data_IF_338915715279
#
_entry.id   IF_338915715279
#
_cell.length_a   1.000
_cell.length_b   1.000
_cell.length_c   1.000
_cell.angle_alpha   90.00
_cell.angle_beta   90.00
_cell.angle_gamma   90.00
#
_symmetry.space_group_name_H-M   'P 1'
#
loop_
_entity.id
_entity.type
_entity.pdbx_description
1 polymer ?
#
# COMPACT_ATOMS: atom_id res chain seq x y z
N UNK A 1 10.24 32.54 61.48
CA UNK A 1 10.54 32.26 59.70
C UNK A 1 11.52 32.18 59.46
N UNK A 2 13.03 31.87 59.34
CA UNK A 2 13.98 32.13 59.07
C UNK A 2 14.39 32.61 57.60
N UNK A 3 14.86 33.32 57.09
CA UNK A 3 15.70 33.99 56.06
C UNK A 3 15.63 32.36 54.63
N UNK A 4 15.91 31.18 55.05
CA UNK A 4 16.87 30.29 54.06
C UNK A 4 15.55 29.63 54.13
N UNK A 5 14.27 29.53 54.56
CA UNK A 5 12.93 28.66 54.38
C UNK A 5 12.42 29.89 53.14
N UNK A 6 12.51 31.22 52.97
CA UNK A 6 11.83 31.86 52.08
C UNK A 6 12.68 31.34 50.95
N UNK A 7 13.89 31.55 51.04
CA UNK A 7 14.74 31.01 49.86
C UNK A 7 14.46 30.14 49.02
N UNK A 8 14.57 28.93 49.97
CA UNK A 8 13.76 27.37 49.23
C UNK A 8 13.02 27.21 48.79
N UNK A 9 12.21 28.05 49.22
CA UNK A 9 10.57 28.45 48.58
C UNK A 9 10.63 29.12 47.16
N UNK A 10 11.02 30.00 47.06
CA UNK A 10 11.34 30.79 45.63
C UNK A 10 12.07 29.93 44.57
N UNK A 11 12.65 28.78 45.32
CA UNK A 11 13.40 27.89 44.17
C UNK A 11 12.86 27.15 43.91
N UNK A 12 11.88 26.27 44.43
CA UNK A 12 10.93 25.09 43.67
C UNK A 12 9.81 25.93 42.86
N UNK A 13 9.19 27.00 43.34
CA UNK A 13 8.27 27.72 42.68
C UNK A 13 9.07 27.94 41.02
N UNK A 14 9.82 28.37 40.68
CA UNK A 14 10.63 28.49 39.86
C UNK A 14 11.04 27.40 38.99
N UNK A 15 11.37 26.52 39.16
CA UNK A 15 11.26 24.93 38.72
C UNK A 15 9.88 24.17 38.29
N UNK A 16 9.11 24.72 38.37
CA UNK A 16 7.80 24.31 38.31
C UNK A 16 6.83 24.79 36.67
N UNK A 17 7.79 25.90 36.21
CA UNK A 17 7.14 26.78 35.00
C UNK A 17 8.27 26.01 33.89
N UNK A 18 9.10 25.39 33.82
CA UNK A 18 9.73 25.08 32.54
C UNK A 18 9.18 23.35 32.37
N UNK A 19 8.35 22.50 32.75
CA UNK A 19 7.21 21.89 31.87
C UNK A 19 6.96 22.43 30.33
N UNK A 20 8.36 21.70 29.29
CA UNK A 20 7.72 21.77 28.06
C UNK A 20 6.53 21.31 27.68
N UNK A 21 5.97 21.72 27.27
CA UNK A 21 4.26 21.24 26.53
C UNK A 21 4.69 20.75 25.28
N UNK A 22 4.86 19.25 25.65
CA UNK A 22 5.14 18.75 24.36
C UNK A 22 3.63 18.35 24.00
N UNK A 23 3.42 19.22 23.12
CA UNK A 23 2.32 19.36 21.70
C UNK A 23 2.77 18.21 21.42
N UNK A 24 2.11 17.57 21.87
CA UNK A 24 2.03 15.80 20.69
C UNK A 24 1.20 16.36 19.80
N UNK A 25 1.89 16.83 18.36
CA UNK A 25 1.09 17.01 17.48
C UNK A 25 1.22 16.14 17.13
N UNK A 26 -0.72 15.33 17.04
CA UNK A 26 -1.29 14.91 16.34
C UNK A 26 -1.35 15.22 14.54
N UNK A 27 -0.07 14.98 14.21
CA UNK A 27 -0.02 14.71 12.87
C UNK A 27 -1.01 13.74 11.99
N UNK A 28 -2.15 14.41 12.17
CA UNK A 28 -3.54 14.53 11.25
C UNK A 28 -2.58 14.21 9.93
N UNK A 29 -1.71 13.08 9.25
CA UNK A 29 -0.76 12.82 8.09
C UNK A 29 -2.84 13.21 7.15
N UNK A 30 -2.76 14.31 6.48
CA UNK A 30 -3.05 14.34 5.31
C UNK A 30 -3.42 13.18 4.46
N UNK A 31 -4.28 12.89 3.93
CA UNK A 31 -4.32 11.96 3.23
C UNK A 31 -3.16 11.71 1.50
N UNK A 32 -2.61 10.77 1.23
CA UNK A 32 -1.62 11.08 0.30
C UNK A 32 -2.75 11.73 -0.92
N UNK A 33 -2.02 12.32 -1.45
CA UNK A 33 -2.37 12.95 -2.92
C UNK A 33 -1.78 12.34 -3.75
N UNK A 34 -2.06 12.25 -5.07
CA UNK A 34 -1.63 12.10 -6.84
C UNK A 34 -2.04 12.89 -7.72
N UNK A 35 -1.30 13.72 -8.41
CA UNK A 35 -1.82 14.17 -9.65
C UNK A 35 -3.09 13.38 -10.26
N UNK A 36 -3.93 14.00 -10.95
CA UNK A 36 -4.51 13.70 -11.61
C UNK A 36 -4.37 12.83 -12.97
N UNK A 37 -4.83 12.07 -13.38
CA UNK A 37 -4.53 10.62 -14.47
C UNK A 37 -5.05 11.68 -15.40
N UNK A 38 -4.81 12.18 -16.87
CA UNK A 38 -4.65 12.55 -17.68
C UNK A 38 -5.29 10.93 -18.67
N UNK A 39 -5.97 11.40 -19.89
CA UNK A 39 -6.90 10.42 -20.69
C UNK A 39 -6.62 9.59 -20.99
N UNK A 40 -5.21 9.65 -21.56
CA UNK A 40 -4.08 9.06 -21.80
C UNK A 40 -3.14 7.97 -21.22
N UNK A 41 -3.13 8.56 -19.71
CA UNK A 41 -2.20 7.77 -18.72
C UNK A 41 -2.82 6.66 -18.71
N UNK A 42 -1.08 6.24 -18.63
CA UNK A 42 -1.06 4.36 -18.84
C UNK A 42 -0.96 4.20 -17.08
N UNK A 43 -1.80 3.26 -16.73
CA UNK A 43 -1.55 2.34 -15.43
C UNK A 43 -0.61 1.45 -15.10
N UNK A 44 0.05 0.67 -14.84
CA UNK A 44 0.38 -0.49 -14.62
C UNK A 44 0.19 -1.18 -13.27
N UNK A 45 -0.57 -2.16 -13.49
CA UNK A 45 -0.82 -2.93 -12.23
C UNK A 45 0.25 -4.18 -12.25
N UNK A 46 1.08 -3.74 -11.36
CA UNK A 46 2.22 -5.03 -11.42
C UNK A 46 2.02 -5.93 -9.92
N UNK A 47 2.18 -7.22 -10.16
CA UNK A 47 2.15 -8.04 -8.74
C UNK A 47 2.57 -9.80 -9.09
N UNK A 48 1.85 -10.38 -7.93
CA UNK A 48 1.83 -11.44 -8.37
C UNK A 48 0.21 -12.53 -9.29
N UNK A 49 0.11 -13.74 -8.55
CA UNK A 49 -1.07 -14.17 -9.11
C UNK A 49 -2.70 -13.36 -9.43
N UNK A 50 -2.36 -12.75 -7.98
CA UNK A 50 -3.54 -11.68 -7.47
C UNK A 50 -3.60 -10.62 -8.78
N UNK A 51 -2.16 -10.21 -8.98
CA UNK A 51 -2.56 -9.17 -10.31
C UNK A 51 -2.92 -9.82 -11.30
N UNK A 52 -2.10 -11.07 -11.33
CA UNK A 52 -2.53 -11.65 -13.02
C UNK A 52 -4.11 -12.01 -12.79
N UNK A 53 -4.89 -12.36 -11.51
CA UNK A 53 -6.07 -12.51 -11.66
C UNK A 53 -6.57 -14.41 -11.54
N UNK A 54 -5.71 -14.96 -10.96
CA UNK A 54 -6.06 -16.44 -10.90
C UNK A 54 -7.13 -16.38 -10.08
N UNK A 55 -8.04 -17.13 -10.33
CA UNK A 55 -9.23 -17.26 -9.91
C UNK A 55 -10.48 -17.13 -10.43
N UNK A 56 -10.34 -16.26 -11.75
CA UNK A 56 -11.23 -15.33 -12.28
C UNK A 56 -10.84 -15.74 -13.81
N UNK A 57 -12.09 -15.17 -14.63
CA UNK A 57 -11.59 -14.91 -16.36
C UNK A 57 -10.82 -13.55 -16.23
N UNK A 58 -10.07 -13.38 -17.71
CA UNK A 58 -9.34 -11.94 -17.22
C UNK A 58 -9.54 -10.79 -17.63
N UNK A 59 -10.98 -10.72 -18.25
CA UNK A 59 -11.79 -9.78 -18.03
C UNK A 59 -12.39 -9.42 -16.76
N UNK A 60 -12.36 -10.52 -15.98
CA UNK A 60 -12.83 -10.16 -14.72
C UNK A 60 -11.72 -9.93 -13.19
N UNK A 61 -10.30 -10.01 -13.70
CA UNK A 61 -9.30 -9.60 -12.74
C UNK A 61 -9.52 -8.23 -12.23
N UNK A 62 -9.01 -7.54 -11.45
CA UNK A 62 -8.96 -6.55 -10.66
C UNK A 62 -8.72 -5.26 -11.87
N UNK A 63 -7.48 -5.50 -12.37
CA UNK A 63 -7.27 -4.51 -13.65
C UNK A 63 -7.76 -4.30 -14.53
N UNK A 64 -8.46 -5.40 -14.94
CA UNK A 64 -9.18 -5.18 -16.12
C UNK A 64 -10.68 -4.40 -15.61
N UNK A 65 -11.42 -4.95 -14.30
CA UNK A 65 -11.85 -4.19 -13.95
C UNK A 65 -11.92 -2.85 -13.55
N UNK A 66 -10.83 -2.41 -13.11
CA UNK A 66 -10.61 -1.15 -12.95
C UNK A 66 -10.20 0.02 -14.20
N UNK A 67 -9.68 -1.26 -14.83
CA UNK A 67 -9.62 0.02 -16.13
C UNK A 67 -11.04 0.64 -16.91
N UNK A 68 -11.96 0.01 -16.83
CA UNK A 68 -13.18 0.35 -16.71
C UNK A 68 -13.92 1.35 -15.66
N UNK A 69 -13.88 1.28 -14.64
CA UNK A 69 -14.27 2.46 -13.43
C UNK A 69 -13.38 3.57 -13.81
N UNK A 70 -11.78 3.55 -14.65
CA UNK A 70 -11.70 4.98 -14.50
C UNK A 70 -11.35 5.16 -15.62
N UNK A 71 -11.55 4.78 -16.60
CA UNK A 71 -11.50 5.21 -18.33
C UNK A 71 -10.50 5.25 -18.54
N UNK A 72 -9.49 4.12 -18.08
CA UNK A 72 -8.17 4.72 -18.56
C UNK A 72 -7.29 3.25 -19.03
N UNK A 73 -6.57 3.02 -19.80
CA UNK A 73 -5.59 1.94 -19.99
C UNK A 73 -4.89 1.42 -18.60
N UNK A 74 -4.97 0.29 -18.44
CA UNK A 74 -4.68 -0.54 -17.15
C UNK A 74 -3.73 -1.86 -17.71
N UNK A 75 -2.45 -1.51 -18.08
CA UNK A 75 -1.39 -3.10 -17.70
C UNK A 75 -1.11 -3.72 -17.31
N UNK A 76 -1.48 -4.85 -17.52
CA UNK A 76 -1.76 -6.09 -16.27
C UNK A 76 -0.45 -6.41 -16.20
N UNK A 77 0.79 -6.68 -15.23
CA UNK A 77 1.79 -7.29 -15.07
C UNK A 77 2.07 -8.42 -14.16
N UNK A 78 0.96 -9.24 -14.06
CA UNK A 78 1.06 -10.29 -12.34
C UNK A 78 1.58 -11.42 -13.07
N UNK A 79 2.76 -11.88 -12.53
CA UNK A 79 3.56 -13.21 -12.79
C UNK A 79 2.72 -14.22 -11.28
N UNK A 80 1.74 -15.25 -11.77
CA UNK A 80 1.71 -16.52 -10.66
C UNK A 80 2.55 -16.60 -9.77
N UNK A 81 3.01 -17.02 -8.48
CA UNK A 81 4.18 -17.41 -7.53
C UNK A 81 5.33 -16.49 -7.98
N UNK A 82 5.30 -15.26 -8.42
CA UNK A 82 6.14 -14.33 -7.66
C UNK A 82 6.78 -13.58 -6.59
N UNK A 83 7.88 -13.88 -6.52
CA UNK A 83 8.29 -12.92 -5.09
C UNK A 83 8.47 -11.72 -4.95
N UNK A 84 8.64 -10.46 -3.87
CA UNK A 84 8.91 -9.66 -3.65
C UNK A 84 10.30 -9.41 -4.44
N UNK A 85 11.49 -10.70 -4.26
CA UNK A 85 12.90 -10.29 -5.15
C UNK A 85 12.84 -10.40 -6.40
N UNK A 86 11.84 -11.50 -7.10
CA UNK A 86 11.77 -11.61 -8.39
C UNK A 86 11.24 -10.65 -9.46
N UNK A 87 10.26 -9.92 -8.69
CA UNK A 87 9.32 -8.91 -8.88
C UNK A 87 10.22 -7.51 -9.26
N UNK A 88 11.08 -7.58 -8.25
CA UNK A 88 11.68 -6.32 -7.76
C UNK A 88 13.16 -6.27 -9.06
N UNK A 89 13.38 -7.57 -9.28
CA UNK A 89 14.22 -7.84 -10.65
C UNK A 89 13.82 -7.72 -12.04
N UNK A 90 12.47 -7.40 -11.90
CA UNK A 90 11.97 -7.27 -13.44
C UNK A 90 11.40 -6.12 -13.48
N UNK A 91 10.98 -5.25 -12.11
CA UNK A 91 10.18 -4.21 -12.24
C UNK A 91 11.18 -3.26 -13.32
N UNK A 92 12.71 -3.08 -13.21
CA UNK A 92 12.70 -1.48 -14.16
C UNK A 92 12.56 -2.18 -15.73
N UNK A 93 12.92 -3.01 -16.43
CA UNK A 93 12.53 -3.58 -17.58
C UNK A 93 10.99 -3.21 -17.97
N UNK A 94 9.73 -3.01 -16.86
CA UNK A 94 8.42 -3.38 -16.87
C UNK A 94 7.91 -1.65 -17.13
N UNK A 95 9.27 -1.01 -16.28
CA UNK A 95 8.62 0.50 -16.24
C UNK A 95 9.15 0.91 -17.18
N UNK A 96 10.23 0.58 -17.75
CA UNK A 96 11.00 1.24 -19.30
C UNK A 96 10.32 0.60 -20.33
N UNK A 97 9.51 -0.47 -20.36
CA UNK A 97 8.86 -0.57 -21.66
C UNK A 97 7.37 0.02 -21.47
N UNK A 98 6.43 -0.11 -20.40
CA UNK A 98 5.13 0.15 -19.96
C UNK A 98 5.30 2.01 -19.97
N UNK A 99 6.19 2.83 -19.49
CA UNK A 99 6.21 3.87 -19.30
C UNK A 99 4.88 4.46 -18.73
N UNK A 100 4.29 3.84 -17.04
CA UNK A 100 3.22 4.39 -16.41
C UNK A 100 3.47 5.62 -15.91
N UNK A 101 2.01 6.12 -15.66
CA UNK A 101 1.89 7.14 -14.68
C UNK A 101 1.23 6.99 -13.31
N UNK A 102 1.16 5.86 -13.22
CA UNK A 102 0.54 5.05 -11.91
C UNK A 102 1.57 3.70 -11.84
N UNK A 103 1.88 3.05 -11.09
CA UNK A 103 2.15 1.61 -10.52
C UNK A 103 1.21 1.73 -9.33
N UNK A 104 0.22 0.69 -9.51
CA UNK A 104 -0.35 -0.17 -8.51
C UNK A 104 0.98 -1.31 -8.47
N UNK A 105 0.72 -1.51 -7.38
CA UNK A 105 2.26 -2.47 -6.39
C UNK A 105 1.27 -3.30 -5.60
N UNK A 106 1.26 -4.77 -5.94
CA UNK A 106 0.28 -5.42 -5.08
C UNK A 106 1.75 -6.85 -5.36
N UNK A 107 2.37 -6.81 -4.26
CA UNK A 107 3.41 -7.97 -4.21
C UNK A 107 3.77 -8.08 -2.70
N UNK A 108 4.52 -9.68 -2.30
CA UNK A 108 4.59 -10.16 -1.02
C UNK A 108 4.07 -11.26 -0.60
N UNK A 109 2.71 -11.40 -1.62
CA UNK A 109 1.80 -12.84 -0.87
C UNK A 109 2.85 -14.34 -0.82
N UNK A 110 3.16 -14.09 -1.91
CA UNK A 110 4.26 -15.82 -1.78
C UNK A 110 5.74 -15.75 -1.11
N UNK A 111 5.84 -14.37 -1.29
CA UNK A 111 7.53 -14.05 0.56
C UNK A 111 6.08 -14.63 1.72
N UNK A 112 5.50 -14.34 1.85
CA UNK A 112 4.82 -15.12 3.31
C UNK A 112 4.19 -16.60 3.12
N UNK A 113 3.77 -16.69 2.27
CA UNK A 113 3.36 -18.53 1.50
C UNK A 113 4.59 -19.39 1.65
N UNK A 114 5.67 -18.95 1.03
CA UNK A 114 7.15 -19.59 1.72
C UNK A 114 7.73 -19.38 2.62
N UNK A 115 7.08 -18.53 3.54
CA UNK A 115 8.18 -17.87 5.00
C UNK A 115 9.32 -17.52 4.85
N UNK A 116 9.15 -16.69 4.07
CA UNK A 116 10.34 -15.75 3.76
C UNK A 116 10.62 -14.53 5.12
N UNK A 117 11.63 -14.06 4.76
CA UNK A 117 11.74 -13.32 5.88
C UNK A 117 10.86 -11.90 5.87
N UNK A 118 10.03 -11.22 6.88
CA UNK A 118 9.27 -10.34 6.80
C UNK A 118 9.70 -8.62 6.22
N UNK A 119 11.02 -8.66 6.67
CA UNK A 119 12.10 -7.40 6.59
C UNK A 119 12.78 -7.60 4.95
N UNK A 120 12.92 -8.79 4.27
CA UNK A 120 13.44 -8.59 3.23
C UNK A 120 12.33 -8.36 2.19
N UNK A 121 11.12 -8.88 2.26
CA UNK A 121 9.64 -8.53 1.64
C UNK A 121 9.68 -6.56 1.90
N UNK A 122 9.63 -6.28 3.01
CA UNK A 122 9.40 -4.89 3.10
C UNK A 122 10.66 -4.17 2.49
N UNK A 123 12.04 -4.86 2.72
CA UNK A 123 12.92 -4.29 2.00
C UNK A 123 12.92 -3.75 0.17
N UNK A 124 12.42 -5.31 -0.41
CA UNK A 124 12.28 -5.12 -1.57
C UNK A 124 11.12 -4.53 -2.31
N UNK A 125 10.10 -4.33 -1.38
CA UNK A 125 9.07 -3.25 -1.93
C UNK A 125 9.33 -1.75 -1.66
N UNK A 126 9.92 -1.17 -0.76
CA UNK A 126 10.49 -0.19 -0.85
C UNK A 126 11.73 -0.09 -1.57
N UNK A 127 12.62 -0.99 -2.13
CA UNK A 127 13.20 -0.88 -3.44
C UNK A 127 12.28 -0.53 -4.52
N UNK A 128 10.97 -0.84 -4.94
CA UNK A 128 10.73 -1.18 -5.68
C UNK A 128 9.47 0.32 -5.86
N UNK A 129 9.35 0.89 -4.15
CA UNK A 129 8.85 2.13 -4.34
C UNK A 129 9.83 3.18 -5.09
N UNK A 130 11.02 3.12 -4.68
CA UNK A 130 11.60 4.14 -4.94
C UNK A 130 12.11 4.20 -6.22
N UNK A 131 12.45 3.30 -6.72
CA UNK A 131 12.51 2.83 -8.28
C UNK A 131 11.40 3.30 -9.27
N UNK A 132 10.18 3.60 -9.35
CA UNK A 132 9.08 3.67 -9.83
C UNK A 132 8.73 5.09 -9.24
N UNK A 133 9.41 5.82 -8.19
CA UNK A 133 9.65 7.35 -8.00
C UNK A 133 10.70 7.98 -8.47
N UNK A 134 11.37 7.45 -8.45
CA UNK A 134 12.89 7.93 -9.60
C UNK A 134 12.60 8.14 -10.48
N UNK A 135 11.98 7.27 -11.13
CA UNK A 135 11.56 7.57 -12.73
C UNK A 135 10.24 8.46 -12.95
N UNK A 136 9.95 9.37 -12.24
CA UNK A 136 8.53 9.90 -11.79
C UNK A 136 7.22 9.15 -11.99
N UNK A 137 6.92 7.95 -11.65
CA UNK A 137 6.13 7.35 -11.30
C UNK A 137 5.23 7.34 -10.42
N UNK A 138 3.92 7.65 -10.42
CA UNK A 138 3.28 7.97 -8.77
C UNK A 138 2.91 5.70 -8.84
N UNK A 139 2.84 5.79 -7.20
CA UNK A 139 2.96 4.90 -6.52
C UNK A 139 1.47 4.39 -5.46
N UNK A 140 0.63 3.59 -6.03
CA UNK A 140 -0.37 3.14 -5.36
C UNK A 140 -0.21 2.02 -4.43
N UNK A 141 0.12 1.96 -3.52
CA UNK A 141 0.76 0.35 -2.74
C UNK A 141 -0.70 -0.79 -2.13
N UNK A 142 -0.46 -1.69 -2.52
CA UNK A 142 -2.01 -2.74 -1.80
C UNK A 142 -1.11 -3.59 -1.23
N UNK A 143 -1.72 -3.99 -0.06
CA UNK A 143 -1.69 -4.80 1.03
C UNK A 143 -1.91 -5.86 1.02
N UNK A 144 -0.79 -7.23 0.99
CA UNK A 144 -1.15 -8.60 0.65
C UNK A 144 -1.29 -9.03 1.81
N UNK A 145 -2.10 -9.70 2.26
CA UNK A 145 -2.75 -10.32 3.68
C UNK A 145 -1.81 -11.67 3.85
N UNK A 146 -1.02 -11.60 5.12
CA UNK A 146 -0.28 -13.20 5.50
C UNK A 146 -0.94 -14.01 6.27
N UNK A 147 -0.64 -15.02 5.59
CA UNK A 147 -1.45 -16.44 5.68
C UNK A 147 -1.44 -16.51 7.47
N UNK A 148 -2.88 -16.89 8.27
CA UNK A 148 -3.27 -17.05 9.27
C UNK A 148 -4.34 -16.68 10.03
N UNK A 149 -4.33 -16.19 11.61
CA UNK A 149 -5.85 -16.55 11.99
C UNK A 149 -6.51 -14.80 11.65
N UNK A 150 -6.07 -13.96 11.65
CA UNK A 150 -6.13 -12.51 11.31
C UNK A 150 -6.49 -12.13 9.53
N UNK A 151 -5.60 -12.92 8.45
CA UNK A 151 -5.58 -12.11 7.54
C UNK A 151 -5.30 -11.14 6.86
N UNK A 152 -4.90 -10.17 7.88
CA UNK A 152 -3.89 -9.02 7.63
C UNK A 152 -2.81 -8.72 7.15
N UNK A 153 -2.95 -7.59 6.10
CA UNK A 153 -1.24 -7.45 5.78
C UNK A 153 -0.33 -7.02 6.83
N UNK A 154 0.88 -7.41 7.02
CA UNK A 154 1.84 -7.31 8.04
C UNK A 154 1.83 -5.43 7.88
N UNK A 155 2.03 -4.44 9.06
CA UNK A 155 2.00 -3.66 9.37
C UNK A 155 2.96 -2.35 8.36
N UNK A 156 4.04 -3.41 7.90
CA UNK A 156 4.90 -2.29 6.93
C UNK A 156 4.45 -2.12 6.19
N UNK A 157 3.53 -2.41 5.54
CA UNK A 157 2.65 -2.17 4.40
C UNK A 157 2.44 -0.25 4.35
N UNK A 158 1.57 -0.55 5.59
CA UNK A 158 1.35 0.77 6.06
C UNK A 158 2.29 1.82 6.31
N UNK A 159 3.05 1.23 7.42
CA UNK A 159 4.73 2.09 6.95
C UNK A 159 5.21 2.56 6.10
N UNK A 160 5.13 1.80 4.91
CA UNK A 160 5.76 2.08 3.41
C UNK A 160 4.81 3.39 2.88
N UNK A 161 4.05 3.32 2.82
CA UNK A 161 3.03 4.03 2.61
C UNK A 161 3.22 5.12 2.74
N UNK A 162 3.29 5.29 4.30
CA UNK A 162 3.44 6.48 5.26
C UNK A 162 5.03 7.15 4.88
N UNK A 163 5.78 6.32 4.65
CA UNK A 163 7.28 6.38 4.63
C UNK A 163 6.94 7.85 3.12
N UNK A 164 6.69 6.71 2.38
CA UNK A 164 6.91 7.41 1.12
C UNK A 164 5.31 8.55 0.68
N UNK A 165 4.47 8.81 1.65
CA UNK A 165 3.90 10.10 1.02
C UNK A 165 2.42 9.30 0.09
N UNK A 166 2.66 8.03 -0.14
CA UNK A 166 1.86 7.38 -1.24
C UNK A 166 0.32 7.00 -0.80
N UNK A 167 -0.38 6.68 -1.66
CA UNK A 167 -1.88 5.78 -1.56
C UNK A 167 -1.72 4.55 -0.55
N UNK A 168 -2.93 3.81 0.19
CA UNK A 168 -2.23 2.58 0.37
C UNK A 168 -3.75 1.73 0.53
N UNK A 169 -4.11 0.94 -0.28
CA UNK A 169 -5.40 -0.24 0.01
C UNK A 169 -4.77 -1.22 1.15
N UNK A 170 -5.22 -1.18 2.07
CA UNK A 170 -4.57 -2.34 2.83
C UNK A 170 -5.74 -3.42 3.51
N UNK A 171 -7.73 -3.28 2.81
CA UNK A 171 -8.53 -3.88 3.46
C UNK A 171 -9.20 -4.43 2.96
N UNK A 172 -8.50 -4.67 1.13
CA UNK A 172 -9.62 -5.22 0.38
C UNK A 172 -9.74 -6.72 0.07
N UNK A 173 -8.28 -6.89 0.14
CA UNK A 173 -7.83 -8.57 0.06
C UNK A 173 -8.25 -9.14 1.62
N UNK A 174 -8.07 -8.62 2.63
CA UNK A 174 -8.23 -9.01 3.95
C UNK A 174 -9.83 -9.35 4.10
N UNK A 175 -10.52 -8.41 3.49
CA UNK A 175 -12.19 -8.58 3.67
C UNK A 175 -12.23 -9.98 2.60
N UNK A 176 -12.21 -9.82 1.66
CA UNK A 176 -12.25 -10.76 0.30
C UNK A 176 -12.20 -12.18 0.70
N UNK A 177 -10.78 -12.49 1.13
CA UNK A 177 -9.97 -13.69 1.95
C UNK A 177 -10.84 -14.19 3.25
N UNK A 178 -11.52 -13.70 4.27
CA UNK A 178 -12.13 -14.04 5.02
C UNK A 178 -13.90 -14.83 4.30
N UNK A 179 -14.03 -14.31 3.41
CA UNK A 179 -15.55 -14.36 3.01
C UNK A 179 -15.23 -15.34 1.50
N UNK A 180 -16.01 -16.70 2.49
CA UNK A 180 -15.89 -17.82 1.08
C UNK A 180 -16.51 -17.47 0.01
N UNK A 181 -17.58 -16.69 -0.45
CA UNK A 181 -18.46 -16.39 -1.67
C UNK A 181 -17.52 -15.61 -2.38
N UNK A 182 -16.51 -14.54 -2.06
CA UNK A 182 -15.43 -14.16 -2.78
C UNK A 182 -14.52 -14.82 -3.13
N UNK A 183 -13.97 -15.66 -2.95
CA UNK A 183 -12.93 -16.55 -3.37
C UNK A 183 -12.99 -17.68 -3.82
N UNK A 184 -12.18 -18.32 -5.12
CA UNK A 184 -12.15 -19.44 -5.62
C UNK A 184 -11.35 -20.54 -5.18
N UNK A 185 -10.61 -20.36 -4.31
CA UNK A 185 -9.55 -21.45 -3.31
C UNK A 185 -9.69 -20.66 -1.81
N UNK A 186 -7.87 -21.13 -1.43
CA UNK A 186 -7.95 -20.27 0.24
C UNK A 186 -6.94 -19.10 -0.21
N UNK A 187 -6.51 -18.88 -0.77
CA UNK A 187 -5.87 -17.81 -0.88
C UNK A 187 -6.27 -16.88 -2.66
N UNK A 188 -6.96 -17.13 -3.63
CA UNK A 188 -7.07 -16.13 -4.59
C UNK A 188 -8.67 -15.87 -4.45
N UNK A 189 -8.96 -14.63 -4.68
CA UNK A 189 -10.32 -14.19 -4.98
C UNK A 189 -11.40 -14.75 -6.31
N UNK A 190 -12.60 -14.88 -6.25
CA UNK A 190 -13.09 -15.11 -7.89
C UNK A 190 -13.74 -14.06 -8.57
N UNK A 191 -14.26 -14.22 -9.32
CA UNK A 191 -14.51 -12.72 -10.15
C UNK A 191 -15.75 -11.45 -9.17
N UNK A 192 -16.18 -12.22 -8.46
CA UNK A 192 -16.39 -11.09 -7.22
C UNK A 192 -15.74 -10.43 -6.47
N UNK A 193 -14.89 -10.96 -6.22
CA UNK A 193 -13.61 -10.93 -4.94
C UNK A 193 -12.66 -9.68 -6.09
N UNK A 194 -12.10 -9.73 -7.07
CA UNK A 194 -11.92 -9.34 -7.92
C UNK A 194 -12.21 -7.91 -8.51
N UNK A 195 -13.95 -8.02 -8.67
CA UNK A 195 -14.71 -6.42 -8.41
C UNK A 195 -14.81 -5.82 -7.49
N UNK A 196 -14.90 -6.38 -6.04
CA UNK A 196 -14.24 -5.78 -4.75
C UNK A 196 -13.25 -5.10 -4.72
N UNK A 197 -12.27 -5.38 -5.06
CA UNK A 197 -10.85 -5.43 -5.14
C UNK A 197 -10.68 -3.82 -5.96
N UNK A 198 -10.84 -4.14 -7.29
CA UNK A 198 -11.41 -2.82 -8.18
C UNK A 198 -11.87 -1.85 -7.98
N UNK A 199 -12.76 -1.69 -7.31
CA UNK A 199 -13.86 -0.74 -6.32
C UNK A 199 -12.77 -0.22 -5.42
N UNK A 200 -12.34 -1.30 -4.41
CA UNK A 200 -11.70 -0.26 -3.38
C UNK A 200 -10.76 0.45 -3.75
N UNK A 201 -9.54 -0.31 -4.77
CA UNK A 201 -8.89 0.70 -5.33
C UNK A 201 -8.80 1.57 -6.05
N UNK A 202 -10.19 2.10 -6.99
CA UNK A 202 -11.04 2.59 -7.34
C UNK A 202 -11.44 4.34 -6.62
N UNK A 203 -11.90 3.46 -5.04
CA UNK A 203 -12.21 4.47 -4.26
C UNK A 203 -10.91 4.98 -3.72
N UNK A 204 -9.86 4.46 -3.22
CA UNK A 204 -8.22 4.83 -3.02
C UNK A 204 -7.91 6.30 -3.99
N UNK A 205 -7.69 5.71 -5.27
CA UNK A 205 -7.67 6.80 -6.42
C UNK A 205 -8.24 7.78 -6.44
N UNK A 206 -9.46 7.50 -6.25
CA UNK A 206 -10.83 8.83 -6.13
C UNK A 206 -10.61 9.83 -5.20
N UNK A 207 -10.33 9.18 -3.85
CA UNK A 207 -9.46 10.12 -2.25
C UNK A 207 -8.46 10.83 -2.66
N UNK A 208 -7.41 10.06 -3.08
CA UNK A 208 -6.21 10.33 -3.40
C UNK A 208 -5.77 11.70 -4.85
N UNK A 209 -7.18 12.04 -5.29
CA UNK A 209 -7.66 13.03 -6.42
C UNK A 209 -7.48 12.38 -8.39
N UNK A 210 -6.60 11.09 -8.08
CA UNK A 210 -5.80 10.93 -9.21
C UNK A 210 -6.94 10.67 -10.57
N UNK A 211 -8.28 10.12 -9.96
CA UNK A 211 -9.38 10.09 -11.06
C UNK A 211 -10.81 10.79 -10.38
#
# INVERSE_FOLDING_TARGET
MSPDRRAALRKVLAAALLAPLLLAASACSKPAKLPRLEADAVVLAFGDSLTFGTGANEAESYPARLAALIGRRVVREGIPGETSAAGLARLPAVLDEVRPRLLLLCEGGNDFLRRLPRQQTADNLRAMIRLAKDRGVEVLLIGTPEPGFTLTPPGFYAELAKEFGIPYEGEALAKILKDGSLKSDQIHPNALGYRMMAERVFEVLRKAGAV
#
